data_IF_378532311862
#
_entry.id   IF_378532311862
#
_cell.length_a   1.000
_cell.length_b   1.000
_cell.length_c   1.000
_cell.angle_alpha   90.00
_cell.angle_beta   90.00
_cell.angle_gamma   90.00
#
_symmetry.space_group_name_H-M   'P 1'
#
loop_
_entity.id
_entity.type
_entity.pdbx_description
1 polymer ?
#
# COMPACT_ATOMS: atom_id res chain seq x y z
N UNK A 1 4.69 -14.95 -10.70
CA UNK A 1 4.23 -13.40 -10.05
C UNK A 1 3.09 -12.61 -10.87
N UNK A 2 2.25 -12.04 -10.08
CA UNK A 2 1.09 -11.11 -11.06
C UNK A 2 1.07 -9.72 -10.31
N UNK A 3 1.18 -8.89 -10.96
CA UNK A 3 1.25 -7.52 -10.43
C UNK A 3 -0.21 -7.24 -9.87
N UNK A 4 -0.25 -6.39 -8.74
CA UNK A 4 -1.50 -5.66 -7.91
C UNK A 4 -0.69 -4.33 -7.60
N UNK A 5 -1.92 -3.68 -7.72
CA UNK A 5 -2.15 -2.04 -8.07
C UNK A 5 -2.48 -2.03 -6.25
N UNK A 6 -2.40 -1.43 -5.73
CA UNK A 6 -2.48 -1.40 -3.46
C UNK A 6 -2.76 -0.17 -3.37
N UNK A 7 -3.49 -0.03 -2.92
CA UNK A 7 -4.07 1.60 -2.43
C UNK A 7 -4.00 1.46 -1.06
N UNK A 8 -3.41 2.30 -0.57
CA UNK A 8 -3.59 2.61 0.77
C UNK A 8 -3.73 4.06 1.60
N UNK A 9 -3.39 4.16 2.37
CA UNK A 9 -3.59 4.96 3.36
C UNK A 9 -2.73 5.82 4.29
N UNK A 10 -2.25 6.64 3.94
CA UNK A 10 -1.10 6.79 5.27
C UNK A 10 -1.56 8.68 5.89
N UNK A 11 -1.09 8.58 6.78
CA UNK A 11 -1.14 10.03 7.84
C UNK A 11 0.13 10.86 7.58
N UNK A 12 -0.71 11.94 6.69
CA UNK A 12 0.35 12.99 6.52
C UNK A 12 0.00 14.24 7.38
N UNK A 13 0.77 14.07 8.28
CA UNK A 13 1.46 15.60 8.96
C UNK A 13 1.16 14.90 10.27
N UNK A 14 1.01 15.84 11.37
CA UNK A 14 0.69 15.78 12.70
C UNK A 14 -0.75 16.22 13.06
N UNK A 15 -1.64 16.94 11.90
CA UNK A 15 -2.93 16.96 11.81
C UNK A 15 -4.06 15.44 12.29
N UNK A 16 -4.87 15.55 12.86
CA UNK A 16 -5.98 14.86 13.11
C UNK A 16 -6.77 14.24 11.27
N UNK A 17 -7.07 13.28 10.96
CA UNK A 17 -8.07 12.88 9.47
C UNK A 17 -7.04 13.35 8.67
N UNK A 18 -6.05 13.57 8.46
CA UNK A 18 -5.17 14.46 7.22
C UNK A 18 -4.52 12.89 6.74
N UNK A 19 -5.63 11.96 6.51
CA UNK A 19 -4.80 10.91 5.51
C UNK A 19 -5.04 10.82 4.09
N UNK A 20 -3.94 10.17 3.20
CA UNK A 20 -3.63 10.62 2.00
C UNK A 20 -3.82 9.25 1.56
N UNK A 21 -4.31 8.84 0.65
CA UNK A 21 -4.87 7.83 -0.41
C UNK A 21 -3.84 8.12 -1.01
N UNK A 22 -2.81 6.90 -1.36
CA UNK A 22 -1.74 6.66 -2.03
C UNK A 22 -2.04 5.26 -2.72
N UNK A 23 -0.86 5.02 -4.05
CA UNK A 23 -0.88 3.77 -4.63
C UNK A 23 0.54 2.73 -5.10
N UNK A 24 0.28 1.83 -4.80
CA UNK A 24 1.72 1.18 -5.56
C UNK A 24 1.40 0.40 -6.14
N UNK A 25 1.98 -0.55 -7.10
CA UNK A 25 1.91 -1.43 -8.03
C UNK A 25 3.20 -2.36 -6.84
N UNK A 26 2.69 -3.73 -7.11
CA UNK A 26 3.80 -4.43 -6.24
C UNK A 26 3.47 -5.95 -6.80
N UNK A 27 4.78 -6.43 -6.93
CA UNK A 27 4.23 -7.78 -7.87
C UNK A 27 4.40 -8.92 -6.96
N UNK A 28 3.03 -9.93 -6.39
CA UNK A 28 2.99 -10.80 -5.33
C UNK A 28 2.53 -11.77 -6.02
N UNK A 29 2.36 -13.12 -5.08
CA UNK A 29 1.73 -14.38 -5.44
C UNK A 29 0.05 -14.11 -5.40
N UNK A 30 0.11 -13.39 -4.64
CA UNK A 30 -1.90 -12.80 -4.60
C UNK A 30 -1.91 -11.84 -3.88
N UNK A 31 -3.25 -11.21 -3.61
CA UNK A 31 -3.41 -10.23 -3.27
C UNK A 31 -3.29 -9.93 -2.00
N UNK A 32 -3.50 -11.16 -0.65
CA UNK A 32 -2.99 -10.91 0.17
C UNK A 32 -1.51 -10.48 1.06
N UNK A 33 -0.76 -11.23 -0.18
CA UNK A 33 1.31 -11.12 -0.04
C UNK A 33 1.44 -9.51 -0.70
N UNK A 34 0.87 -9.19 -1.44
CA UNK A 34 0.46 -7.79 -2.32
C UNK A 34 0.35 -6.77 -0.99
N UNK A 35 -0.97 -6.97 -0.21
CA UNK A 35 -0.96 -5.75 0.67
C UNK A 35 -0.05 -5.80 1.88
N UNK A 36 0.48 -7.11 2.24
CA UNK A 36 1.92 -7.31 3.20
C UNK A 36 3.16 -6.78 2.64
N UNK A 37 3.30 -6.90 1.33
CA UNK A 37 4.32 -6.15 0.90
C UNK A 37 4.88 -4.54 0.89
N UNK A 38 3.31 -4.29 0.52
CA UNK A 38 3.28 -2.86 0.64
C UNK A 38 3.23 -2.15 1.46
N UNK A 39 2.33 -2.23 2.51
CA UNK A 39 2.95 -1.89 3.93
C UNK A 39 4.04 -2.23 4.71
N UNK A 40 4.92 -2.82 4.09
CA UNK A 40 6.04 -3.48 4.94
C UNK A 40 7.24 -2.25 3.47
N UNK A 41 6.78 -1.90 2.38
CA UNK A 41 7.66 -1.43 2.04
C UNK A 41 7.63 0.11 2.05
N UNK A 42 6.51 0.63 2.66
CA UNK A 42 6.09 1.84 2.63
C UNK A 42 6.53 2.30 3.81
N UNK A 43 6.63 0.98 5.12
CA UNK A 43 7.08 1.64 6.28
C UNK A 43 8.96 1.52 6.36
N UNK A 44 9.37 1.08 5.44
CA UNK A 44 11.10 0.76 4.85
C UNK A 44 11.57 2.29 4.47
N UNK A 45 10.60 2.60 3.44
CA UNK A 45 10.73 4.21 2.64
C UNK A 45 10.67 5.69 3.39
N UNK A 46 9.29 5.31 4.12
CA UNK A 46 8.96 6.16 4.77
C UNK A 46 9.02 6.69 6.24
N UNK A 47 8.89 5.34 6.94
CA UNK A 47 8.52 5.10 8.55
C UNK A 47 6.96 5.28 8.66
N UNK A 48 6.80 5.63 7.83
CA UNK A 48 4.94 5.77 8.35
C UNK A 48 4.07 4.25 8.49
N UNK A 49 3.31 4.28 8.67
CA UNK A 49 1.94 2.83 8.95
C UNK A 49 1.22 3.18 7.92
N UNK A 50 0.98 1.90 7.02
CA UNK A 50 0.13 2.33 5.64
C UNK A 50 -1.12 1.65 6.25
N UNK A 51 -2.52 2.34 6.18
CA UNK A 51 -3.69 1.68 6.46
C UNK A 51 -4.89 1.29 5.65
N UNK A 52 -5.11 0.73 5.86
CA UNK A 52 -6.33 0.21 5.04
C UNK A 52 -5.86 -0.48 3.45
N UNK A 53 -4.59 -1.18 3.21
CA UNK A 53 -4.18 -1.69 1.79
C UNK A 53 -5.40 -2.38 1.29
N UNK A 54 -5.38 -2.12 -0.28
CA UNK A 54 -6.91 -2.82 -1.19
C UNK A 54 -5.26 -3.19 -2.11
N UNK A 55 -5.20 -4.70 -2.66
CA UNK A 55 -4.93 -4.65 -3.79
C UNK A 55 -5.88 -5.53 -4.51
N UNK A 56 -5.54 -4.79 -6.10
CA UNK A 56 -6.28 -5.43 -6.79
C UNK A 56 -5.53 -5.45 -8.01
N UNK A 57 -5.73 -6.91 -8.79
CA UNK A 57 -4.52 -7.55 -9.94
C UNK A 57 -5.00 -6.43 -10.99
N UNK A 58 -3.82 -6.14 -11.46
CA UNK A 58 -3.65 -5.46 -12.55
C UNK A 58 -3.52 -6.47 -14.12
N UNK A 59 -4.68 -6.23 -15.03
CA UNK A 59 -4.73 -6.94 -16.45
C UNK A 59 -3.41 -6.12 -17.37
N UNK A 60 -2.98 -6.58 -17.75
CA UNK A 60 -1.93 -5.86 -18.57
C UNK A 60 -2.43 -6.58 -20.29
#
# INVERSE_FOLDING_TARGET
MKAYQVTYFIKAGQHRGCEVKETMTVEATNGKAACAACVEQVKQQTGRHAFRPHAQPVNV
#
